data_IF_520696935665
#
_entry.id   IF_520696935665
#
_cell.length_a   1.000
_cell.length_b   1.000
_cell.length_c   1.000
_cell.angle_alpha   90.00
_cell.angle_beta   90.00
_cell.angle_gamma   90.00
#
_symmetry.space_group_name_H-M   'P 1'
#
loop_
_entity.id
_entity.type
_entity.pdbx_description
1 polymer ?
#
# COMPACT_ATOMS: atom_id res chain seq x y z
N UNK A 1 -6.13 67.45 28.76
CA UNK A 1 -6.38 66.43 28.69
C UNK A 1 -6.54 66.58 26.50
N UNK A 2 -5.78 66.47 25.82
CA UNK A 2 -5.55 66.87 24.42
C UNK A 2 -6.09 65.43 23.69
N UNK A 3 -6.92 65.19 23.25
CA UNK A 3 -7.69 63.78 22.45
C UNK A 3 -6.99 63.89 21.10
N UNK A 4 -6.24 62.97 21.32
CA UNK A 4 -5.45 62.71 19.44
C UNK A 4 -6.64 61.82 18.57
N UNK A 5 -6.78 62.37 17.67
CA UNK A 5 -8.13 61.56 16.72
C UNK A 5 -6.99 60.31 15.73
N UNK A 6 -7.56 59.76 16.06
CA UNK A 6 -6.89 58.12 15.12
C UNK A 6 -6.54 58.90 13.47
N UNK A 7 -5.16 58.44 12.87
CA UNK A 7 -5.05 58.57 11.39
C UNK A 7 -5.72 57.94 10.55
N UNK A 8 -6.45 58.60 9.46
CA UNK A 8 -7.57 58.15 8.65
C UNK A 8 -7.23 56.70 7.46
N UNK A 9 -7.33 56.08 7.65
CA UNK A 9 -6.93 54.50 6.65
C UNK A 9 -6.42 55.54 5.32
N UNK A 10 -5.46 54.44 4.85
CA UNK A 10 -4.94 54.82 3.53
C UNK A 10 -5.78 54.31 1.86
N UNK A 11 -6.14 54.87 1.11
CA UNK A 11 -6.75 55.50 -0.02
C UNK A 11 -6.72 53.92 -1.09
N UNK A 12 -7.82 53.18 -1.77
CA UNK A 12 -7.50 52.17 -1.77
C UNK A 12 -6.71 52.33 -3.30
N UNK A 13 -6.25 51.28 -3.46
CA UNK A 13 -5.07 51.65 -4.90
C UNK A 13 -6.07 51.49 -5.93
N UNK A 14 -5.50 53.00 -6.63
CA UNK A 14 -5.93 53.11 -8.15
C UNK A 14 -6.27 52.19 -9.35
N UNK A 15 -7.33 51.93 -9.74
CA UNK A 15 -7.49 51.15 -10.72
C UNK A 15 -6.18 50.24 -11.84
N UNK A 16 -6.54 49.54 -12.20
CA UNK A 16 -4.84 48.86 -12.53
C UNK A 16 -5.69 48.87 -13.85
N UNK A 17 -4.46 49.57 -15.22
CA UNK A 17 -4.16 49.95 -16.37
C UNK A 17 -4.97 48.79 -16.94
N UNK A 18 -6.07 48.70 -17.82
CA UNK A 18 -6.14 47.78 -18.99
C UNK A 18 -5.57 47.19 -19.45
N UNK A 19 -4.69 48.09 -20.14
CA UNK A 19 -3.03 47.53 -20.70
C UNK A 19 -2.29 46.29 -19.85
N UNK A 20 -2.71 46.56 -18.89
CA UNK A 20 -1.29 45.94 -17.64
C UNK A 20 -2.16 44.38 -17.70
N UNK A 21 -3.39 44.69 -17.47
CA UNK A 21 -4.29 43.25 -17.59
C UNK A 21 -4.56 42.29 -18.36
N UNK A 22 -4.43 43.35 -19.98
CA UNK A 22 -4.01 42.60 -20.88
C UNK A 22 -2.70 41.67 -21.33
N UNK A 23 -1.23 42.52 -21.34
CA UNK A 23 -0.39 42.07 -20.85
C UNK A 23 0.22 41.39 -19.99
N UNK A 24 -0.44 40.52 -18.93
CA UNK A 24 -0.55 39.47 -17.86
C UNK A 24 -1.33 38.27 -18.58
N UNK A 25 -2.30 38.62 -19.39
CA UNK A 25 -2.95 37.79 -19.72
C UNK A 25 -2.49 36.85 -20.94
N UNK A 26 -1.42 38.05 -21.44
CA UNK A 26 -0.87 37.09 -22.99
C UNK A 26 0.10 36.73 -22.69
N UNK A 27 1.09 36.45 -21.24
CA UNK A 27 1.99 36.25 -20.59
C UNK A 27 1.10 34.80 -20.02
N UNK A 28 0.35 34.89 -20.05
CA UNK A 28 -0.47 33.46 -19.19
C UNK A 28 -0.22 32.33 -20.40
N UNK A 29 -0.70 32.61 -21.67
CA UNK A 29 -0.97 32.00 -22.79
C UNK A 29 0.49 31.66 -23.74
N UNK A 30 1.55 31.80 -22.89
CA UNK A 30 2.74 31.08 -23.51
C UNK A 30 2.94 29.43 -22.88
N UNK A 31 2.17 28.43 -23.31
CA UNK A 31 2.30 27.34 -22.81
C UNK A 31 3.74 27.20 -22.59
N UNK A 32 4.36 27.15 -21.33
CA UNK A 32 5.86 26.37 -21.11
C UNK A 32 5.74 25.32 -21.67
N UNK A 33 6.96 25.01 -22.57
CA UNK A 33 6.98 23.58 -23.28
C UNK A 33 7.72 22.92 -21.88
N UNK A 34 8.00 23.12 -21.07
CA UNK A 34 8.36 22.14 -19.51
C UNK A 34 7.13 21.93 -18.82
N UNK A 35 6.57 22.74 -18.80
CA UNK A 35 5.05 22.74 -18.12
C UNK A 35 4.62 21.72 -18.95
N UNK A 36 4.33 21.56 -19.86
CA UNK A 36 3.41 20.64 -20.81
C UNK A 36 3.92 19.11 -20.75
N UNK A 37 5.55 19.06 -20.79
CA UNK A 37 6.50 17.81 -20.77
C UNK A 37 6.43 17.23 -19.38
N UNK A 38 6.34 18.03 -18.55
CA UNK A 38 5.96 17.25 -16.80
C UNK A 38 4.29 16.97 -16.84
N UNK A 39 3.68 17.79 -17.09
CA UNK A 39 2.12 17.01 -17.11
C UNK A 39 1.96 16.16 -17.82
N UNK A 40 2.65 15.23 -18.82
CA UNK A 40 2.29 14.29 -19.77
C UNK A 40 3.54 13.18 -19.06
N UNK A 41 4.54 13.45 -17.97
CA UNK A 41 4.99 12.84 -17.15
C UNK A 41 4.00 12.18 -16.17
N UNK A 42 4.18 13.15 -15.83
CA UNK A 42 2.90 13.04 -14.75
C UNK A 42 1.70 12.33 -14.99
N UNK A 43 0.98 12.05 -16.27
CA UNK A 43 -0.20 11.33 -16.12
C UNK A 43 0.24 9.98 -16.50
N UNK A 44 1.39 10.28 -17.59
CA UNK A 44 1.96 8.91 -17.14
C UNK A 44 2.39 8.12 -16.25
N UNK A 45 2.90 8.58 -15.18
CA UNK A 45 3.29 8.41 -13.69
C UNK A 45 1.95 7.78 -13.18
N UNK A 46 1.33 8.67 -13.33
CA UNK A 46 -0.02 8.13 -12.32
C UNK A 46 -1.22 7.20 -12.65
N UNK A 47 -0.63 6.66 -14.46
CA UNK A 47 -1.82 5.88 -15.38
C UNK A 47 -0.79 4.17 -14.72
N UNK A 48 0.36 4.45 -14.49
CA UNK A 48 1.80 3.49 -14.56
C UNK A 48 1.23 2.82 -13.20
N UNK A 49 1.24 3.78 -12.30
CA UNK A 49 0.82 3.43 -10.57
C UNK A 49 -0.93 3.12 -10.21
N UNK A 50 -1.50 3.60 -11.25
CA UNK A 50 -2.76 3.15 -11.32
C UNK A 50 -3.26 1.83 -11.68
N UNK A 51 -2.89 1.58 -12.70
CA UNK A 51 -2.62 0.16 -13.70
C UNK A 51 -1.70 -1.25 -12.48
N UNK A 52 -0.90 -0.51 -11.93
CA UNK A 52 0.29 -1.20 -10.80
C UNK A 52 -1.18 -1.55 -9.49
N UNK A 53 -1.91 -0.67 -9.21
CA UNK A 53 -2.58 -0.91 -8.14
C UNK A 53 -3.66 -1.61 -8.32
N UNK A 54 -4.35 -2.00 -9.40
CA UNK A 54 -5.37 -2.54 -10.16
C UNK A 54 -4.91 -4.29 -10.31
N UNK A 55 -3.80 -4.36 -10.34
CA UNK A 55 -3.54 -5.63 -10.99
C UNK A 55 -2.79 -6.00 -9.55
N UNK A 56 -3.02 -5.15 -8.24
CA UNK A 56 -2.57 -5.91 -6.79
C UNK A 56 -3.58 -5.89 -6.48
N UNK A 57 -4.83 -5.63 -6.96
CA UNK A 57 -6.08 -6.23 -6.39
C UNK A 57 -6.47 -7.50 -6.36
N UNK A 58 -5.65 -8.31 -7.43
CA UNK A 58 -6.31 -9.58 -7.96
C UNK A 58 -4.91 -10.53 -7.35
N UNK A 59 -4.01 -9.97 -6.71
CA UNK A 59 -2.87 -10.82 -6.19
C UNK A 59 -3.29 -11.95 -5.54
N UNK A 60 -2.33 -12.85 -6.63
CA UNK A 60 -2.64 -14.37 -6.29
C UNK A 60 -1.96 -14.79 -5.15
N UNK A 61 -2.75 -15.69 -4.45
CA UNK A 61 -2.27 -16.47 -3.23
C UNK A 61 -1.82 -17.72 -3.51
N UNK A 62 -0.55 -17.65 -2.61
CA UNK A 62 0.55 -18.94 -3.00
C UNK A 62 -0.14 -20.45 -3.04
N UNK A 63 0.08 -21.45 -4.07
CA UNK A 63 -0.86 -22.39 -4.07
C UNK A 63 -0.64 -23.38 -2.82
N UNK A 64 0.63 -23.41 -2.42
CA UNK A 64 0.66 -23.75 -0.90
C UNK A 64 0.44 -23.54 0.17
N UNK A 65 -0.28 -22.21 0.01
CA UNK A 65 -0.92 -21.99 1.80
C UNK A 65 -2.05 -21.99 1.21
N UNK A 66 -3.32 -21.92 0.17
CA UNK A 66 -4.17 -22.65 -0.24
C UNK A 66 -4.29 -23.56 0.19
N UNK A 67 -3.20 -24.61 -0.77
CA UNK A 67 -3.71 -25.60 0.20
C UNK A 67 -3.65 -26.20 1.61
N UNK A 68 -2.46 -25.44 2.82
CA UNK A 68 -2.80 -25.78 4.06
C UNK A 68 -3.95 -25.24 4.40
N UNK A 69 -4.50 -24.24 4.03
CA UNK A 69 -6.12 -23.92 4.16
C UNK A 69 -6.92 -24.96 4.30
N UNK A 70 -7.04 -25.19 2.89
CA UNK A 70 -8.11 -26.41 2.56
C UNK A 70 -7.78 -27.48 3.73
N UNK A 71 -6.62 -28.02 3.77
CA UNK A 71 -6.70 -29.15 4.33
C UNK A 71 -6.43 -29.01 6.18
N UNK A 72 -6.72 -28.04 6.42
CA UNK A 72 -6.99 -27.68 8.06
C UNK A 72 -8.64 -28.31 8.37
N UNK A 73 -9.86 -28.30 6.93
CA UNK A 73 -10.48 -28.78 7.31
C UNK A 73 -10.95 -30.04 6.85
N UNK A 74 -9.84 -30.96 6.54
CA UNK A 74 -10.13 -32.54 6.05
C UNK A 74 -10.57 -33.33 7.10
N UNK A 75 -9.93 -33.04 8.11
CA UNK A 75 -9.76 -33.89 9.49
C UNK A 75 -11.13 -33.22 10.65
N UNK A 76 -11.97 -32.31 10.19
CA UNK A 76 -12.98 -31.85 10.82
C UNK A 76 -12.97 -30.44 10.93
N UNK A 77 -13.53 -29.63 11.85
CA UNK A 77 -13.62 -28.26 11.97
C UNK A 77 -12.06 -27.77 12.40
N UNK A 78 -10.90 -26.83 12.10
CA UNK A 78 -10.00 -26.51 12.78
C UNK A 78 -10.55 -25.63 13.99
N UNK A 79 -9.26 -25.08 14.74
CA UNK A 79 -9.26 -24.46 15.30
C UNK A 79 -8.92 -22.91 14.74
N UNK A 80 -9.65 -21.63 15.62
CA UNK A 80 -9.04 -20.41 15.24
C UNK A 80 -8.02 -20.46 14.99
N UNK A 81 -6.83 -20.73 15.70
CA UNK A 81 -5.82 -20.42 15.54
C UNK A 81 -5.10 -20.84 14.50
N UNK A 82 -5.23 -22.13 14.10
CA UNK A 82 -4.83 -22.56 12.85
C UNK A 82 -4.96 -22.54 12.04
N UNK A 83 -6.06 -21.64 11.95
CA UNK A 83 -6.56 -20.82 10.21
C UNK A 83 -6.04 -19.11 10.41
N UNK A 84 -5.93 -19.15 11.81
CA UNK A 84 -5.20 -17.43 11.55
C UNK A 84 -3.62 -18.21 11.59
N UNK A 85 -3.18 -19.08 12.19
CA UNK A 85 -1.47 -18.89 11.63
C UNK A 85 -1.58 -19.33 10.21
N UNK A 86 -2.24 -20.01 9.40
CA UNK A 86 -2.36 -19.71 7.63
C UNK A 86 -2.73 -18.79 7.05
N UNK A 87 -3.44 -17.91 7.66
CA UNK A 87 -3.63 -16.45 7.06
C UNK A 87 -2.57 -15.70 7.21
N UNK A 88 -1.81 -15.51 8.33
CA UNK A 88 -0.72 -14.62 8.58
C UNK A 88 0.64 -15.18 7.95
N UNK A 89 0.65 -16.84 7.52
CA UNK A 89 1.63 -17.12 6.92
C UNK A 89 1.98 -16.73 5.15
N UNK A 90 0.57 -15.77 4.71
CA UNK A 90 0.34 -15.97 3.10
C UNK A 90 -0.07 -14.13 2.90
N UNK A 91 0.60 -13.18 2.24
CA UNK A 91 0.77 -12.17 2.47
C UNK A 91 -1.01 -11.93 1.27
N UNK A 92 -1.15 -12.57 0.63
CA UNK A 92 -2.65 -12.15 -0.37
C UNK A 92 -3.62 -12.90 0.34
N UNK A 93 -3.49 -13.67 1.32
CA UNK A 93 -4.38 -14.36 1.90
C UNK A 93 -5.05 -13.54 3.02
N UNK A 94 -3.48 -12.77 4.07
CA UNK A 94 -3.81 -12.15 4.69
C UNK A 94 -4.47 -10.30 4.52
N UNK A 95 -4.18 -9.82 3.39
CA UNK A 95 -4.52 -8.47 2.48
C UNK A 95 -6.10 -9.09 2.35
N UNK A 96 -6.59 -10.32 1.82
CA UNK A 96 -7.82 -11.07 1.14
C UNK A 96 -9.15 -11.38 2.72
N UNK A 97 -8.30 -11.47 3.79
CA UNK A 97 -9.61 -11.58 5.04
C UNK A 97 -9.82 -10.20 5.38
N UNK A 98 -8.45 -9.35 5.73
CA UNK A 98 -8.51 -8.00 6.21
C UNK A 98 -9.59 -6.86 5.53
N UNK A 99 -9.15 -7.04 4.02
CA UNK A 99 -10.32 -6.46 3.09
C UNK A 99 -12.11 -6.96 3.18
N UNK A 100 -12.02 -8.28 3.21
CA UNK A 100 -13.27 -8.98 3.53
C UNK A 100 -13.99 -8.39 4.75
N UNK A 101 -13.35 -8.91 6.05
CA UNK A 101 -13.47 -8.39 7.02
C UNK A 101 -13.69 -7.00 7.32
N UNK A 102 -13.31 -5.98 6.94
CA UNK A 102 -13.22 -4.62 7.32
C UNK A 102 -14.46 -4.52 5.85
N UNK A 103 -15.25 -5.28 5.17
CA UNK A 103 -16.31 -4.88 3.81
C UNK A 103 -17.76 -5.63 4.77
N UNK A 104 -17.77 -6.62 5.52
CA UNK A 104 -18.91 -7.18 6.11
C UNK A 104 -19.72 -6.58 6.44
N UNK A 105 -19.13 -5.59 7.25
CA UNK A 105 -20.25 -4.76 7.93
C UNK A 105 -19.86 -3.25 8.35
N UNK A 106 -20.51 -2.20 7.16
CA UNK A 106 -19.89 -0.65 7.34
C UNK A 106 -19.86 -0.24 8.63
N UNK A 107 -20.13 -0.97 9.80
CA UNK A 107 -19.35 -0.64 11.48
C UNK A 107 -18.31 -0.86 11.24
N UNK A 108 -18.00 -1.72 11.19
CA UNK A 108 -16.68 -2.63 11.27
C UNK A 108 -15.23 -2.24 10.31
N UNK A 109 -15.74 -1.04 9.36
CA UNK A 109 -14.85 -0.41 8.28
C UNK A 109 -14.01 0.68 9.17
N UNK A 110 -12.37 -0.84 8.26
CA UNK A 110 -11.14 0.40 9.04
C UNK A 110 -10.57 0.16 10.80
N UNK A 111 -11.86 -1.05 11.31
CA UNK A 111 -11.54 -1.97 12.33
C UNK A 111 -10.68 -2.80 12.66
N UNK A 112 -10.81 -3.70 11.86
CA UNK A 112 -10.17 -4.99 11.30
C UNK A 112 -8.76 -5.14 11.22
N UNK A 113 -7.54 -5.04 12.17
CA UNK A 113 -6.06 -4.26 12.13
C UNK A 113 -5.61 -5.52 12.48
N UNK A 114 -6.17 -6.86 12.71
CA UNK A 114 -5.38 -8.33 12.55
C UNK A 114 -6.08 -9.33 12.04
N UNK A 115 -4.68 -10.01 11.72
CA UNK A 115 -5.63 -11.36 11.07
C UNK A 115 -6.46 -12.65 12.12
N UNK A 116 -6.38 -12.36 13.29
CA UNK A 116 -7.15 -12.87 14.66
C UNK A 116 -8.48 -12.29 14.09
N UNK A 117 -8.35 -10.84 14.51
CA UNK A 117 -9.76 -10.40 14.17
C UNK A 117 -10.67 -10.37 13.09
N UNK A 118 -9.93 -10.92 11.84
CA UNK A 118 -10.14 -10.62 10.64
C UNK A 118 -10.72 -12.42 10.27
N UNK A 119 -10.61 -13.14 11.21
CA UNK A 119 -10.67 -14.65 11.28
C UNK A 119 -12.28 -14.51 12.28
N UNK A 120 -12.11 -14.31 12.91
CA UNK A 120 -13.41 -14.20 14.20
C UNK A 120 -14.42 -13.23 13.54
N UNK A 121 -14.43 -12.21 12.45
CA UNK A 121 -15.29 -11.86 11.71
C UNK A 121 -15.68 -12.17 10.58
N UNK A 122 -14.92 -13.31 10.10
CA UNK A 122 -15.43 -13.45 8.72
C UNK A 122 -15.80 -15.46 9.18
N UNK A 123 -15.53 -16.06 9.81
CA UNK A 123 -15.26 -16.91 10.61
C UNK A 123 -14.15 -17.93 9.42
N UNK A 124 -13.71 -19.21 10.67
CA UNK A 124 -12.78 -20.02 9.90
C UNK A 124 -13.50 -21.00 8.63
N UNK A 125 -14.98 -21.21 8.17
CA UNK A 125 -15.49 -21.74 7.37
C UNK A 125 -15.34 -20.70 5.97
N UNK A 126 -15.38 -19.59 6.23
CA UNK A 126 -15.53 -18.20 4.60
C UNK A 126 -13.98 -18.13 4.63
N UNK A 127 -12.94 -18.05 5.21
CA UNK A 127 -12.00 -18.38 5.11
C UNK A 127 -11.10 -19.51 4.57
N UNK A 128 -11.97 -20.70 4.66
CA UNK A 128 -12.23 -21.57 3.84
C UNK A 128 -12.51 -21.57 2.51
N UNK A 129 -13.69 -20.60 2.30
CA UNK A 129 -14.37 -20.13 1.18
C UNK A 129 -13.56 -19.74 0.33
N UNK A 130 -12.98 -18.36 0.66
CA UNK A 130 -11.68 -17.72 0.06
C UNK A 130 -11.46 -17.80 -0.55
N UNK A 131 -10.39 -18.98 0.30
CA UNK A 131 -8.69 -19.71 -0.47
C UNK A 131 -9.36 -21.08 -1.14
N UNK A 132 -10.39 -21.38 -1.18
CA UNK A 132 -10.94 -22.33 -2.66
C UNK A 132 -11.16 -21.37 -3.68
N UNK A 133 -11.58 -20.84 -3.61
CA UNK A 133 -11.89 -19.54 -4.59
C UNK A 133 -10.81 -18.70 -5.43
N UNK A 134 -9.67 -19.05 -4.06
CA UNK A 134 -8.66 -18.02 -4.57
C UNK A 134 -8.04 -18.29 -6.39
N UNK A 135 -7.15 -17.50 -6.89
CA UNK A 135 -6.46 -17.42 -7.58
C UNK A 135 -5.03 -17.29 -6.96
N UNK A 136 -4.30 -18.41 -7.37
CA UNK A 136 -3.11 -19.20 -7.07
C UNK A 136 -1.95 -18.55 -8.00
N UNK A 137 -0.97 -18.88 -7.44
CA UNK A 137 0.14 -19.39 -8.08
C UNK A 137 0.76 -19.90 -8.01
N UNK A 138 1.93 -20.95 -8.57
CA UNK A 138 3.44 -21.80 -8.04
C UNK A 138 4.66 -20.98 -7.98
N UNK A 139 5.28 -21.03 -7.51
CA UNK A 139 6.82 -20.58 -7.53
C UNK A 139 7.44 -21.46 -9.06
N UNK A 140 6.90 -22.24 -9.11
CA UNK A 140 7.51 -23.35 -10.27
C UNK A 140 7.11 -22.90 -11.77
N UNK A 141 5.83 -22.50 -11.75
CA UNK A 141 5.30 -21.30 -12.43
C UNK A 141 5.49 -20.25 -13.18
N UNK A 142 6.54 -19.91 -13.98
CA UNK A 142 7.24 -18.67 -14.14
C UNK A 142 6.00 -17.82 -15.32
N UNK A 143 5.19 -17.38 -14.84
CA UNK A 143 4.27 -16.08 -15.14
C UNK A 143 5.69 -15.10 -15.52
N UNK A 144 5.16 -14.22 -16.84
CA UNK A 144 5.76 -13.29 -17.38
C UNK A 144 5.87 -12.24 -16.52
N UNK A 145 4.79 -11.90 -15.92
CA UNK A 145 4.46 -10.61 -15.22
C UNK A 145 4.95 -10.58 -13.32
N UNK A 146 5.49 -11.81 -13.07
CA UNK A 146 6.18 -12.03 -11.24
C UNK A 146 7.39 -12.65 -11.38
N UNK A 147 8.36 -12.33 -12.61
CA UNK A 147 9.35 -13.29 -12.27
C UNK A 147 10.47 -12.76 -11.33
N UNK A 148 10.16 -13.51 -10.28
CA UNK A 148 11.65 -13.58 -9.22
C UNK A 148 11.54 -12.70 -8.21
N UNK A 149 10.64 -12.16 -8.46
CA UNK A 149 10.33 -10.90 -7.36
C UNK A 149 9.37 -11.29 -6.16
N UNK A 150 8.30 -11.81 -6.82
CA UNK A 150 7.31 -12.30 -5.46
C UNK A 150 7.68 -13.39 -4.47
N UNK A 151 8.64 -14.27 -4.64
CA UNK A 151 8.87 -15.07 -3.82
C UNK A 151 10.06 -14.62 -3.08
N UNK A 152 11.22 -13.54 -2.81
CA UNK A 152 11.96 -13.17 -2.07
C UNK A 152 11.40 -12.07 -1.23
N UNK A 153 9.91 -11.66 -1.98
CA UNK A 153 9.54 -10.34 -1.20
C UNK A 153 8.94 -11.17 -0.28
N UNK A 154 8.04 -12.38 -0.75
CA UNK A 154 7.35 -13.13 0.73
C UNK A 154 7.75 -13.64 1.19
N UNK A 155 9.19 -14.25 0.94
CA UNK A 155 9.87 -14.37 2.70
C UNK A 155 10.61 -13.95 3.34
N UNK A 156 10.73 -12.50 2.36
CA UNK A 156 11.25 -11.16 3.55
C UNK A 156 10.17 -10.86 4.22
N UNK A 157 8.97 -10.66 3.79
CA UNK A 157 7.64 -10.67 4.70
C UNK A 157 7.78 -11.45 5.65
N UNK A 158 7.55 -12.82 5.42
CA UNK A 158 7.44 -13.52 6.74
C UNK A 158 8.40 -13.79 7.18
N UNK A 159 9.68 -13.42 7.03
CA UNK A 159 10.78 -13.65 7.93
C UNK A 159 10.71 -12.95 9.14
N UNK A 160 10.49 -11.23 8.60
CA UNK A 160 10.22 -9.97 9.15
C UNK A 160 9.02 -10.29 10.17
N UNK A 161 8.28 -10.89 9.91
CA UNK A 161 6.97 -11.29 10.93
C UNK A 161 6.96 -12.04 11.97
N UNK A 162 8.00 -13.10 11.67
CA UNK A 162 8.44 -14.11 12.60
C UNK A 162 9.21 -13.35 13.47
N UNK A 163 10.48 -13.08 13.27
CA UNK A 163 11.46 -11.71 13.51
C UNK A 163 10.41 -10.65 14.42
N UNK A 164 9.78 -9.96 14.24
CA UNK A 164 8.68 -9.30 15.02
C UNK A 164 7.62 -9.70 16.06
N UNK A 165 7.35 -11.04 16.13
CA UNK A 165 6.66 -11.98 16.63
C UNK A 165 7.38 -12.39 17.59
N UNK A 166 8.86 -12.86 17.87
CA UNK A 166 9.47 -12.94 18.56
C UNK A 166 9.88 -11.72 19.35
N UNK A 167 9.89 -10.70 18.74
CA UNK A 167 10.89 -9.72 19.63
C UNK A 167 9.33 -9.30 21.00
N UNK A 168 7.95 -9.37 19.72
CA UNK A 168 6.79 -8.69 20.49
C UNK A 168 6.45 -9.84 21.82
N UNK A 169 6.82 -11.57 21.52
CA UNK A 169 6.01 -11.97 22.89
C UNK A 169 7.40 -11.70 23.97
N UNK A 170 8.79 -11.54 23.54
CA UNK A 170 9.58 -11.00 25.01
C UNK A 170 9.45 -9.86 25.33
N UNK A 171 9.41 -8.76 24.28
CA UNK A 171 8.86 -7.62 25.75
C UNK A 171 7.37 -7.71 26.18
N UNK A 172 6.34 -8.35 25.95
CA UNK A 172 5.55 -8.17 26.45
C UNK A 172 4.49 -7.15 25.63
N UNK A 173 4.47 -7.16 24.21
CA UNK A 173 3.84 -5.75 23.28
C UNK A 173 2.44 -6.61 23.23
N UNK A 174 1.85 -5.60 24.11
CA UNK A 174 -0.10 -5.62 23.61
C UNK A 174 -0.65 -5.69 22.49
N UNK A 175 0.30 -5.00 21.50
CA UNK A 175 0.05 -4.47 20.20
C UNK A 175 0.00 -5.69 19.26
N UNK A 176 0.46 -7.18 19.43
CA UNK A 176 1.07 -8.15 18.82
C UNK A 176 0.75 -8.43 17.60
N UNK A 177 -0.71 -8.83 17.86
CA UNK A 177 -1.37 -9.42 16.73
C UNK A 177 -1.67 -8.22 15.63
N UNK A 178 -2.04 -6.74 15.64
CA UNK A 178 -1.56 -6.01 14.66
C UNK A 178 -0.28 -5.59 14.07
N UNK A 179 1.11 -6.11 14.84
CA UNK A 179 2.54 -5.88 14.51
C UNK A 179 2.59 -7.35 13.94
N UNK A 180 1.87 -8.44 13.82
CA UNK A 180 1.73 -9.14 12.37
C UNK A 180 1.85 -9.08 11.00
N UNK A 181 0.63 -7.93 10.92
CA UNK A 181 -0.01 -7.51 9.69
C UNK A 181 0.60 -6.78 9.47
N UNK A 182 0.89 -5.30 10.12
CA UNK A 182 2.30 -4.69 9.99
C UNK A 182 3.45 -5.13 9.09
N UNK A 183 3.91 -5.79 10.33
CA UNK A 183 5.18 -6.55 9.47
C UNK A 183 5.29 -7.08 8.35
N UNK A 184 3.99 -8.12 8.41
CA UNK A 184 3.61 -8.77 7.08
C UNK A 184 3.43 -7.73 5.57
N UNK A 185 3.27 -6.60 5.96
CA UNK A 185 2.89 -5.78 4.86
C UNK A 185 3.99 -4.78 4.51
N UNK A 186 4.63 -4.35 5.56
CA UNK A 186 5.58 -3.12 5.34
C UNK A 186 5.97 -2.75 4.03
N UNK A 187 6.68 -3.92 3.20
CA UNK A 187 7.08 -3.57 1.54
C UNK A 187 6.05 -3.54 0.65
N UNK A 188 4.66 -4.03 1.10
CA UNK A 188 3.92 -4.20 0.16
C UNK A 188 4.00 -3.35 -1.10
N UNK A 189 4.56 -2.19 -0.98
CA UNK A 189 4.44 -1.25 -1.73
C UNK A 189 5.66 -1.19 -2.98
N UNK A 190 6.36 -2.28 -2.53
CA UNK A 190 7.66 -2.77 -3.73
C UNK A 190 6.82 -3.36 -4.72
N UNK A 191 5.62 -4.07 -4.64
CA UNK A 191 5.21 -5.10 -5.17
C UNK A 191 4.48 -3.95 -6.19
N UNK A 192 4.25 -2.85 -6.15
CA UNK A 192 3.40 -1.77 -6.68
C UNK A 192 4.66 -1.26 -7.81
N UNK A 193 5.74 -1.02 -7.16
CA UNK A 193 6.67 -0.07 -8.14
C UNK A 193 7.30 -1.34 -8.91
N UNK A 194 7.43 -2.71 -8.36
CA UNK A 194 8.00 -3.37 -9.69
C UNK A 194 6.92 -3.47 -11.10
N UNK A 195 5.71 -3.86 -10.04
CA UNK A 195 4.66 -3.74 -11.35
C UNK A 195 4.84 -2.21 -12.23
N UNK A 196 4.96 -1.44 -11.60
CA UNK A 196 4.45 0.02 -12.40
C UNK A 196 6.03 0.51 -12.73
N UNK A 197 7.27 -0.10 -12.84
CA UNK A 197 8.67 0.44 -13.25
C UNK A 197 8.97 -1.18 -13.47
N UNK A 198 9.09 -2.00 -14.84
CA UNK A 198 9.90 -3.20 -14.91
C UNK A 198 11.32 -2.86 -14.55
N UNK A 199 11.87 -1.95 -14.84
CA UNK A 199 13.41 -1.87 -14.68
C UNK A 199 13.88 -1.80 -13.07
N UNK A 200 12.80 -1.62 -11.89
CA UNK A 200 12.98 -1.05 -10.58
C UNK A 200 13.55 -2.29 -9.62
N UNK A 201 13.85 -3.18 -9.88
CA UNK A 201 14.56 -4.58 -9.46
C UNK A 201 15.95 -4.38 -9.43
N UNK A 202 16.28 -3.89 -10.96
CA UNK A 202 17.75 -4.01 -11.10
C UNK A 202 18.44 -2.31 -10.89
N UNK A 203 17.61 -1.65 -11.47
CA UNK A 203 18.02 -0.26 -11.65
C UNK A 203 18.17 0.74 -10.00
N UNK A 204 16.67 -0.01 -9.17
CA UNK A 204 16.82 0.57 -7.45
C UNK A 204 17.15 -0.21 -6.87
N UNK A 205 16.31 -0.95 -6.72
CA UNK A 205 16.56 -2.02 -5.62
C UNK A 205 17.52 -3.14 -5.33
N UNK A 206 18.47 -3.27 -6.38
CA UNK A 206 19.42 -4.40 -6.23
C UNK A 206 21.05 -3.24 -6.16
N UNK A 207 20.82 -2.13 -6.45
CA UNK A 207 21.76 -0.83 -6.28
C UNK A 207 21.73 -0.39 -4.98
N UNK A 208 20.48 -0.49 -3.85
CA UNK A 208 20.97 0.36 -3.00
C UNK A 208 21.36 -0.15 -2.16
N UNK A 209 22.31 -0.09 -0.91
CA UNK A 209 23.13 -0.77 0.12
C UNK A 209 22.25 -1.11 1.35
N UNK A 210 21.27 0.31 1.56
CA UNK A 210 20.66 0.34 2.54
C UNK A 210 19.51 0.87 2.78
N UNK A 211 18.07 0.59 3.66
CA UNK A 211 16.50 0.87 3.25
C UNK A 211 16.51 2.28 2.89
N UNK A 212 17.36 3.12 3.60
CA UNK A 212 16.97 4.42 3.88
C UNK A 212 17.53 5.36 2.46
N UNK A 213 18.95 4.46 1.74
CA UNK A 213 19.57 4.78 0.57
C UNK A 213 18.15 4.45 -0.76
N UNK A 214 17.37 3.73 -0.44
CA UNK A 214 16.07 2.87 -1.43
C UNK A 214 15.33 3.45 -1.60
N UNK A 215 14.95 4.09 -0.52
CA UNK A 215 13.99 5.29 -0.17
C UNK A 215 14.49 6.23 -0.83
N UNK A 216 15.27 7.07 -0.67
CA UNK A 216 15.78 8.44 -1.65
C UNK A 216 16.26 8.37 -3.04
N UNK A 217 16.68 6.77 -3.13
CA UNK A 217 16.66 6.49 -4.49
C UNK A 217 15.24 6.52 -5.11
N UNK A 218 14.28 6.02 -5.05
CA UNK A 218 12.92 5.77 -5.27
C UNK A 218 12.57 7.28 -5.63
N UNK A 219 12.46 8.03 -4.65
CA UNK A 219 11.68 9.43 -4.56
C UNK A 219 12.60 10.19 -5.43
N UNK A 220 14.23 10.31 -5.45
CA UNK A 220 14.51 10.38 -6.55
C UNK A 220 14.49 10.70 -7.90
N UNK A 221 14.37 9.33 -8.73
CA UNK A 221 14.18 8.41 -9.70
C UNK A 221 12.63 8.52 -10.23
N UNK A 222 11.72 7.85 -8.97
CA UNK A 222 10.22 7.40 -9.34
C UNK A 222 9.42 8.62 -9.01
N UNK A 223 10.08 9.83 -8.35
CA UNK A 223 9.34 10.64 -7.50
C UNK A 223 8.34 10.14 -6.48
N UNK A 224 8.22 9.29 -6.30
CA UNK A 224 7.36 7.94 -4.83
C UNK A 224 8.39 7.20 -4.40
N UNK A 225 7.85 6.89 -2.98
CA UNK A 225 8.80 5.75 -2.63
C UNK A 225 7.74 4.54 -2.28
N UNK A 226 8.52 3.27 -1.85
CA UNK A 226 7.61 1.97 -1.97
C UNK A 226 6.50 2.43 -0.59
N UNK A 227 7.27 3.19 0.50
CA UNK A 227 6.32 3.33 2.07
C UNK A 227 5.09 4.00 1.66
N UNK A 228 5.03 5.31 1.05
CA UNK A 228 4.13 5.84 0.28
C UNK A 228 3.27 5.38 -0.19
N UNK A 229 3.50 4.34 -1.65
CA UNK A 229 2.47 4.05 -2.41
C UNK A 229 2.09 2.81 -1.66
N UNK A 230 3.06 1.93 -0.61
CA UNK A 230 2.22 0.79 0.29
C UNK A 230 1.26 1.37 1.06
N UNK A 231 1.38 2.74 1.67
CA UNK A 231 0.23 3.51 2.55
C UNK A 231 -0.64 3.84 1.30
N UNK A 232 -1.20 3.92 0.41
CA UNK A 232 -1.89 4.23 -0.52
C UNK A 232 -2.81 2.94 -0.96
N UNK A 233 -2.19 2.05 -1.21
CA UNK A 233 -2.67 1.02 -1.65
C UNK A 233 -3.43 0.19 -0.14
N UNK A 234 -2.56 0.18 1.15
CA UNK A 234 -3.41 0.10 2.42
C UNK A 234 -5.09 0.56 2.56
N UNK A 235 -5.04 1.87 2.46
CA UNK A 235 -6.42 2.53 2.44
C UNK A 235 -7.18 2.22 1.13
N UNK A 236 -6.61 1.87 -0.23
CA UNK A 236 -7.79 1.62 -1.29
C UNK A 236 -8.41 0.08 -0.63
N UNK A 237 -7.31 -0.73 -0.07
CA UNK A 237 -8.34 -2.01 0.64
C UNK A 237 -8.63 -1.64 1.89
N UNK A 238 -9.00 -0.56 2.44
CA UNK A 238 -9.90 -0.19 3.42
C UNK A 238 -9.27 -0.30 4.86
N UNK A 239 -7.92 -0.85 4.89
CA UNK A 239 -7.38 -0.84 5.78
C UNK A 239 -7.06 -0.04 6.99
N UNK A 240 -6.94 -0.11 8.43
CA UNK A 240 -7.10 1.11 9.31
C UNK A 240 -5.43 1.87 9.15
N UNK A 241 -5.75 2.98 9.45
CA UNK A 241 -4.69 3.48 9.45
C UNK A 241 -3.52 3.02 10.71
N UNK A 242 -3.65 2.36 11.37
CA UNK A 242 -2.68 1.42 12.25
C UNK A 242 -2.02 0.61 11.60
N UNK A 243 -2.28 0.26 10.76
CA UNK A 243 -1.77 -1.05 9.63
C UNK A 243 -0.58 -0.15 8.57
#
# INVERSE_FOLDING_TARGET
MTTVEPPLPPEPPKRTDPSIVATLAAVKNTADPYASRERHHNEGHGRRLTAAFEALEAFPMLAESRNRVLRLFETGEPSTADVVAAVEADVALAVTVLRLANRVDGKMRGRVESAVKGVEVLSPRNVHSIASKARTFDFFERTAVWQGVPERFRLHAVATQRAADRIARELGYEARDRLMVTSLLHDIGKLVLVHAYPGYPRQIHAEARTPEERIQTERRELGVDHALVGGVLARRWGLPKSV
#
